data_IF_314663534765
#
_entry.id   IF_314663534765
#
_cell.length_a   1.000
_cell.length_b   1.000
_cell.length_c   1.000
_cell.angle_alpha   90.00
_cell.angle_beta   90.00
_cell.angle_gamma   90.00
#
_symmetry.space_group_name_H-M   'P 1'
#
loop_
_entity.id
_entity.type
_entity.pdbx_description
1 polymer ?
#
# COMPACT_ATOMS: atom_id res chain seq x y z
N UNK A 1 -37.24 4.30 12.47
CA UNK A 1 -35.87 3.65 13.11
C UNK A 1 -35.03 4.15 11.79
N UNK A 2 -34.57 5.52 12.77
CA UNK A 2 -33.26 6.08 11.81
C UNK A 2 -32.32 5.37 11.52
N UNK A 3 -32.04 4.44 10.05
CA UNK A 3 -30.63 4.28 9.55
C UNK A 3 -29.46 4.63 10.12
N UNK A 4 -28.54 4.57 11.07
CA UNK A 4 -27.79 5.20 11.50
C UNK A 4 -26.82 4.75 9.98
N UNK A 5 -26.37 5.74 9.39
CA UNK A 5 -25.45 6.04 7.85
C UNK A 5 -24.26 5.82 8.91
N UNK A 6 -24.00 4.62 8.72
CA UNK A 6 -22.70 4.12 8.98
C UNK A 6 -21.28 5.13 7.94
N UNK A 7 -20.60 6.28 8.53
CA UNK A 7 -19.93 7.36 8.18
C UNK A 7 -18.86 6.33 7.41
N UNK A 8 -18.80 6.99 5.92
CA UNK A 8 -17.97 5.88 4.44
C UNK A 8 -16.09 5.86 5.57
N UNK A 9 -15.83 5.41 5.11
CA UNK A 9 -14.06 5.46 5.41
C UNK A 9 -13.55 6.35 4.76
N UNK A 10 -12.65 7.10 4.71
CA UNK A 10 -11.98 8.60 4.49
C UNK A 10 -10.80 8.05 4.66
N UNK A 11 -9.74 7.77 3.72
CA UNK A 11 -8.44 8.03 3.88
C UNK A 11 -7.68 9.48 3.87
N UNK A 12 -6.97 9.58 4.98
CA UNK A 12 -6.18 10.56 5.61
C UNK A 12 -4.89 10.64 5.51
N UNK A 13 -4.05 9.83 5.14
CA UNK A 13 -2.79 9.83 4.38
C UNK A 13 -2.33 8.83 3.90
N UNK A 14 -1.43 8.65 2.56
CA UNK A 14 -0.80 7.66 2.04
C UNK A 14 0.66 7.88 2.16
N UNK A 15 1.43 6.83 2.78
CA UNK A 15 2.63 6.61 2.71
C UNK A 15 3.47 6.16 2.18
N UNK A 16 4.67 5.51 1.46
CA UNK A 16 5.12 4.80 0.57
C UNK A 16 6.58 5.10 1.18
N UNK A 17 6.94 3.57 1.88
CA UNK A 17 8.92 3.72 2.22
C UNK A 17 8.94 2.41 1.20
N UNK A 18 9.81 3.13 0.17
CA UNK A 18 11.00 2.10 -0.56
C UNK A 18 11.93 1.55 0.14
N UNK A 19 12.51 0.24 0.13
CA UNK A 19 13.48 -0.41 0.96
C UNK A 19 14.52 -1.97 0.03
N UNK A 20 15.41 -1.76 0.43
CA UNK A 20 15.86 -2.90 -0.21
C UNK A 20 15.27 -4.20 -0.21
N UNK A 21 14.69 -4.68 1.16
CA UNK A 21 14.00 -6.13 1.65
C UNK A 21 12.61 -5.38 1.55
N UNK A 22 11.92 -5.01 1.12
CA UNK A 22 10.66 -4.60 0.68
C UNK A 22 10.13 -3.21 0.61
N UNK A 23 9.08 -3.21 -0.55
CA UNK A 23 8.32 -1.94 -0.25
C UNK A 23 7.55 -1.78 0.78
N UNK A 24 7.39 -0.52 1.65
CA UNK A 24 5.74 -0.87 2.36
C UNK A 24 4.67 0.53 1.87
N UNK A 25 3.67 0.11 1.70
CA UNK A 25 2.40 1.67 0.98
C UNK A 25 1.55 1.52 2.86
N UNK A 26 1.28 2.17 3.18
CA UNK A 26 0.49 2.78 4.38
C UNK A 26 -0.73 3.38 3.97
N UNK A 27 -2.00 2.87 3.93
CA UNK A 27 -3.14 4.08 3.78
C UNK A 27 -3.64 3.99 4.61
N UNK A 28 -3.48 5.34 5.38
CA UNK A 28 -4.21 5.44 6.95
C UNK A 28 -5.66 6.14 6.51
N UNK A 29 -7.10 5.69 7.25
CA UNK A 29 -7.84 5.96 7.59
C UNK A 29 -8.78 6.28 8.38
N UNK A 30 -10.04 6.78 8.98
CA UNK A 30 -10.97 7.36 10.21
C UNK A 30 -11.75 5.92 10.42
N UNK A 31 -11.83 5.13 9.63
CA UNK A 31 -12.56 3.66 10.10
C UNK A 31 -11.29 2.69 9.67
N UNK A 32 -11.78 1.20 9.89
CA UNK A 32 -11.07 0.08 9.32
C UNK A 32 -11.99 -0.53 7.63
N UNK A 33 -10.73 -0.38 7.04
CA UNK A 33 -10.65 -0.40 5.35
C UNK A 33 -11.10 -1.72 4.92
N UNK A 34 -12.41 -2.09 4.45
CA UNK A 34 -12.41 -3.55 3.52
C UNK A 34 -11.98 -3.26 2.75
N UNK A 35 -10.80 -4.39 1.86
CA UNK A 35 -10.39 -4.42 0.90
C UNK A 35 -10.14 -5.62 0.37
N UNK A 36 -9.94 -5.80 -1.26
CA UNK A 36 -9.57 -6.83 -1.94
C UNK A 36 -8.09 -6.68 -2.44
N UNK A 37 -7.36 -7.37 -2.55
CA UNK A 37 -5.72 -7.62 -2.95
C UNK A 37 -6.03 -8.86 -4.66
N UNK A 38 -5.53 -8.31 -5.24
CA UNK A 38 -5.50 -9.53 -6.55
C UNK A 38 -3.97 -9.19 -7.25
N UNK A 39 -3.81 -9.92 -8.17
CA UNK A 39 -2.24 -9.61 -8.68
C UNK A 39 -2.99 -9.44 -10.64
N UNK A 40 -2.57 -8.89 -11.47
CA UNK A 40 -2.62 -8.71 -12.53
C UNK A 40 -1.43 -9.07 -13.30
N UNK A 41 -1.10 -9.94 -14.58
CA UNK A 41 0.12 -10.17 -15.78
C UNK A 41 0.20 -8.58 -16.70
N UNK A 42 1.25 -8.55 -17.36
CA UNK A 42 1.46 -8.56 -18.35
C UNK A 42 0.93 -6.63 -18.59
N UNK A 43 1.44 -5.63 -17.54
CA UNK A 43 2.80 -6.00 -17.17
C UNK A 43 2.03 -6.53 -15.76
N UNK A 44 3.30 -6.71 -14.86
CA UNK A 44 2.96 -7.13 -13.58
C UNK A 44 2.42 -6.37 -12.69
N UNK A 45 1.27 -6.56 -12.14
CA UNK A 45 0.84 -5.43 -10.97
C UNK A 45 0.13 -6.01 -10.07
N UNK A 46 -0.08 -5.16 -8.88
CA UNK A 46 -0.87 -5.63 -7.64
C UNK A 46 -1.67 -4.44 -7.53
N UNK A 47 -2.82 -4.96 -7.36
CA UNK A 47 -3.72 -4.20 -7.43
C UNK A 47 -4.91 -4.15 -6.04
N UNK A 48 -5.34 -3.32 -5.12
CA UNK A 48 -6.22 -3.34 -3.84
C UNK A 48 -7.32 -2.41 -4.09
N UNK A 49 -8.30 -2.65 -4.24
CA UNK A 49 -9.67 -2.31 -4.27
C UNK A 49 -9.94 -1.57 -2.58
N UNK A 50 -9.98 -0.58 -2.20
CA UNK A 50 -10.60 -0.02 -1.27
C UNK A 50 -12.63 0.26 -1.41
N UNK A 51 -12.74 -0.60 -0.56
CA UNK A 51 -14.49 -0.63 -0.51
C UNK A 51 -14.72 0.47 0.40
N UNK A 52 -16.15 1.15 0.12
CA UNK A 52 -16.84 2.09 0.91
C UNK A 52 -16.05 3.47 1.03
N UNK A 53 -15.08 3.43 0.32
CA UNK A 53 -13.90 4.50 -0.33
C UNK A 53 -14.33 5.81 -1.19
N UNK A 54 -14.17 6.79 -1.21
CA UNK A 54 -14.55 7.87 -2.26
C UNK A 54 -13.43 8.35 -2.82
N UNK A 55 -12.72 8.71 -4.17
CA UNK A 55 -11.80 9.13 -4.46
C UNK A 55 -11.72 10.40 -3.97
N UNK A 56 -10.13 10.76 -3.14
CA UNK A 56 -10.12 12.34 -2.31
C UNK A 56 -8.75 12.88 -2.79
N UNK A 57 -8.07 14.25 -2.62
CA UNK A 57 -6.75 14.65 -2.68
C UNK A 57 -5.64 13.86 -2.21
N UNK A 58 -5.71 13.29 -1.11
CA UNK A 58 -4.71 12.42 -0.75
C UNK A 58 -4.23 10.86 -1.46
N UNK A 59 -5.60 10.03 -2.09
CA UNK A 59 -5.62 9.17 -2.60
C UNK A 59 -4.62 9.42 -4.40
N UNK A 60 -5.10 10.63 -4.87
CA UNK A 60 -4.94 11.39 -5.96
C UNK A 60 -3.45 11.62 -6.10
N UNK A 61 -2.61 11.91 -4.77
CA UNK A 61 -1.06 12.42 -5.23
C UNK A 61 -0.57 11.49 -4.44
N UNK A 62 -1.36 10.14 -4.38
CA UNK A 62 -0.27 8.80 -4.10
C UNK A 62 0.75 8.61 -5.14
N UNK A 63 0.53 8.67 -6.38
CA UNK A 63 1.00 8.66 -7.68
C UNK A 63 2.51 9.29 -7.62
N UNK A 64 2.97 10.03 -7.04
CA UNK A 64 3.85 11.68 -7.25
C UNK A 64 4.41 10.77 -5.57
N UNK A 65 4.55 9.55 -4.76
CA UNK A 65 5.18 9.40 -3.86
C UNK A 65 6.15 8.16 -4.45
N UNK A 66 5.77 7.77 -5.40
CA UNK A 66 6.64 6.37 -6.06
C UNK A 66 7.63 7.28 -6.11
N UNK A 67 9.15 7.02 -5.64
CA UNK A 67 10.49 7.55 -5.82
C UNK A 67 10.91 6.49 -7.28
N UNK A 68 11.81 6.90 -7.85
CA UNK A 68 12.15 6.19 -9.54
C UNK A 68 12.99 5.23 -8.81
N UNK A 69 13.88 5.54 -7.35
CA UNK A 69 14.88 4.07 -7.06
C UNK A 69 13.82 3.06 -5.99
N UNK A 70 13.03 3.31 -5.96
CA UNK A 70 11.73 1.91 -5.39
C UNK A 70 12.54 0.84 -6.23
N UNK A 71 12.67 -0.40 -5.48
CA UNK A 71 13.12 -1.49 -5.75
C UNK A 71 12.33 -2.54 -6.44
N UNK A 72 10.43 -2.28 -5.97
CA UNK A 72 9.27 -2.91 -5.98
C UNK A 72 8.42 -2.08 -7.06
N UNK A 73 8.14 -1.17 -6.75
CA UNK A 73 6.88 -0.19 -7.75
C UNK A 73 7.79 0.41 -8.82
N UNK A 74 7.52 0.31 -9.89
CA UNK A 74 7.81 1.21 -11.17
C UNK A 74 6.77 2.53 -11.13
N UNK A 75 5.47 2.34 -11.09
CA UNK A 75 4.43 3.35 -10.37
C UNK A 75 2.68 2.86 -10.08
N UNK A 76 2.27 4.08 -9.53
CA UNK A 76 1.37 3.93 -9.00
C UNK A 76 0.05 4.66 -9.78
N UNK A 77 -0.81 4.05 -9.55
CA UNK A 77 -1.82 4.67 -10.01
C UNK A 77 -3.49 4.69 -9.01
N UNK A 78 -4.21 5.70 -8.97
CA UNK A 78 -5.20 5.41 -8.46
C UNK A 78 -6.86 6.27 -8.84
N UNK A 79 -7.70 5.37 -8.84
CA UNK A 79 -9.35 5.82 -9.25
C UNK A 79 -10.50 5.69 -9.18
N UNK A 80 -11.37 6.24 -8.86
CA UNK A 80 -12.39 5.61 -8.37
C UNK A 80 -12.76 4.86 -9.27
N UNK A 81 -13.05 3.26 -9.11
CA UNK A 81 -13.31 2.36 -10.45
C UNK A 81 -15.16 1.92 -10.15
N UNK A 82 -15.23 2.19 -9.10
CA UNK A 82 -17.22 2.42 -9.75
C UNK A 82 -17.59 2.92 -8.12
N UNK A 83 -18.71 3.32 -7.98
CA UNK A 83 -19.33 4.60 -6.67
C UNK A 83 -19.19 4.11 -5.72
N UNK A 84 -18.83 2.94 -5.14
CA UNK A 84 -18.76 2.48 -3.74
C UNK A 84 -16.93 1.77 -3.66
N UNK A 85 -15.66 1.52 -4.71
CA UNK A 85 -14.70 1.36 -4.64
C UNK A 85 -13.56 2.13 -5.58
N UNK A 86 -12.77 2.98 -4.56
CA UNK A 86 -11.31 3.54 -4.93
C UNK A 86 -10.20 1.79 -5.49
N UNK A 87 -9.37 1.76 -6.45
CA UNK A 87 -8.62 1.01 -6.99
C UNK A 87 -7.73 1.52 -6.91
N UNK A 88 -6.60 1.12 -6.60
CA UNK A 88 -4.86 1.24 -6.69
C UNK A 88 -4.34 0.18 -7.19
N UNK A 89 -3.55 0.91 -8.27
CA UNK A 89 -2.60 0.06 -8.75
C UNK A 89 -1.44 -0.05 -8.99
N UNK A 90 -0.79 -0.83 -8.81
CA UNK A 90 1.44 -0.54 -8.06
C UNK A 90 1.57 -1.17 -9.62
N UNK A 91 2.36 -1.09 -10.53
CA UNK A 91 2.93 -1.66 -11.81
C UNK A 91 4.39 -1.95 -11.42
N UNK A 92 4.79 -3.48 -10.93
CA UNK A 92 6.00 -3.85 -10.39
C UNK A 92 6.95 -3.53 -11.28
N UNK A 93 7.93 -3.57 -10.91
CA UNK A 93 9.53 -4.00 -11.57
C UNK A 93 10.14 -5.64 -11.38
N UNK A 94 9.38 -5.90 -10.26
CA UNK A 94 9.79 -7.92 -10.08
C UNK A 94 8.70 -8.18 -9.79
N UNK A 95 8.90 -9.55 -9.78
CA UNK A 95 7.81 -10.31 -9.12
C UNK A 95 7.81 -10.11 -7.38
N UNK A 96 6.87 -9.93 -6.53
CA UNK A 96 6.24 -9.76 -5.47
C UNK A 96 5.47 -10.52 -4.78
N UNK A 97 5.87 -11.05 -3.62
CA UNK A 97 4.56 -11.72 -2.85
C UNK A 97 3.86 -10.69 -1.68
N UNK A 98 3.09 -9.94 -1.76
CA UNK A 98 2.36 -9.13 -1.38
C UNK A 98 2.03 -9.59 0.07
N UNK A 99 1.80 -8.81 1.44
CA UNK A 99 1.33 -8.67 2.58
C UNK A 99 0.59 -7.92 3.03
N UNK A 100 -0.49 -8.06 3.35
CA UNK A 100 -1.89 -6.93 3.41
C UNK A 100 -2.20 -7.16 5.09
N UNK A 101 -2.11 -6.38 6.37
CA UNK A 101 -2.97 -6.47 7.01
C UNK A 101 -3.38 -4.87 7.92
N UNK A 102 -4.19 -5.06 8.63
CA UNK A 102 -4.53 -3.82 9.36
C UNK A 102 -3.97 -3.71 10.73
N UNK A 103 -3.52 -2.63 10.99
CA UNK A 103 -3.58 -1.94 12.12
C UNK A 103 -4.37 -0.92 12.71
N UNK A 104 -4.98 -1.52 14.13
CA UNK A 104 -5.99 -0.60 14.99
C UNK A 104 -4.97 0.81 15.18
N UNK A 105 -5.58 1.88 15.59
CA UNK A 105 -4.98 3.02 16.19
C UNK A 105 -3.96 3.07 17.01
N UNK A 106 -3.15 3.90 17.46
CA UNK A 106 -2.42 4.07 17.99
C UNK A 106 -1.17 5.08 18.25
N UNK A 107 -0.79 5.88 19.32
CA UNK A 107 0.13 6.56 18.98
C UNK A 107 0.26 7.80 18.40
N UNK A 108 -1.39 8.36 18.04
CA UNK A 108 -1.62 9.55 17.20
C UNK A 108 -1.91 8.57 15.77
N UNK A 109 -1.97 7.46 15.12
CA UNK A 109 -2.03 7.14 14.33
C UNK A 109 -3.31 6.53 14.15
N UNK A 110 -4.11 6.82 13.20
CA UNK A 110 -5.67 6.15 13.02
C UNK A 110 -5.21 4.50 12.10
N UNK A 111 -7.05 4.28 12.10
CA UNK A 111 -6.81 2.81 11.57
C UNK A 111 -5.76 3.20 9.92
N UNK A 112 -5.45 1.91 9.87
CA UNK A 112 -4.10 1.39 9.13
C UNK A 112 -4.03 0.26 8.12
N UNK A 113 -4.40 0.38 7.04
CA UNK A 113 -3.97 -0.84 5.89
C UNK A 113 -2.51 -0.64 5.36
N UNK A 114 -1.73 -1.90 5.62
CA UNK A 114 -0.26 -1.80 5.15
C UNK A 114 -0.41 -2.78 4.11
N UNK A 115 0.69 -2.70 3.26
CA UNK A 115 1.10 -3.39 2.44
C UNK A 115 2.42 -3.83 2.00
N UNK A 116 2.67 -4.97 2.56
CA UNK A 116 4.29 -5.15 2.14
C UNK A 116 4.79 -5.61 0.52
N UNK A 117 5.41 -4.95 0.03
CA UNK A 117 5.97 -5.97 -1.27
C UNK A 117 6.98 -6.83 -1.05
N UNK A 118 7.36 -7.56 -0.79
CA UNK A 118 8.39 -8.79 -0.53
C UNK A 118 9.00 -9.61 -2.28
N UNK A 119 9.99 -9.59 -2.57
CA UNK A 119 10.21 -10.10 -3.80
C UNK A 119 10.04 -11.67 -3.49
N UNK A 120 9.33 -11.85 -4.89
CA UNK A 120 8.44 -13.55 -4.57
C UNK A 120 9.61 -14.63 -4.41
N UNK A 121 10.94 -14.20 -5.02
CA UNK A 121 11.72 -15.59 -5.16
C UNK A 121 13.11 -15.05 -4.26
N UNK A 122 12.61 -14.53 -2.68
CA UNK A 122 13.75 -14.42 -1.69
C UNK A 122 14.49 -15.64 -1.53
N UNK A 123 15.87 -15.88 -2.06
CA UNK A 123 16.47 -16.96 -1.50
C UNK A 123 17.71 -16.75 -0.43
N UNK A 124 18.04 -17.62 0.08
CA UNK A 124 18.74 -17.41 1.40
C UNK A 124 19.79 -16.02 1.15
N UNK A 125 20.54 -15.90 -0.02
CA UNK A 125 21.13 -14.72 0.09
C UNK A 125 20.30 -13.38 0.08
N UNK A 126 19.28 -13.18 0.13
CA UNK A 126 18.69 -11.67 -0.02
C UNK A 126 17.50 -12.13 2.08
N UNK A 127 18.61 -12.32 2.56
CA UNK A 127 17.80 -12.65 3.64
C UNK A 127 17.61 -11.23 4.60
N UNK A 128 15.72 -11.11 4.65
CA UNK A 128 15.15 -9.81 5.02
C UNK A 128 16.00 -9.19 6.37
N UNK A 129 16.72 -9.52 7.08
CA UNK A 129 16.89 -9.52 7.78
C UNK A 129 18.85 -8.91 8.01
N UNK A 130 19.61 -9.14 7.04
CA UNK A 130 20.87 -9.01 6.28
C UNK A 130 19.96 -6.91 5.69
N UNK A 131 19.39 -7.49 4.88
CA UNK A 131 19.27 -5.93 4.06
C UNK A 131 18.18 -4.94 4.70
N UNK A 132 17.37 -5.70 5.87
CA UNK A 132 17.40 -4.47 6.56
C UNK A 132 18.50 -3.39 7.98
N UNK A 133 19.15 -4.87 7.80
CA UNK A 133 20.74 -3.73 8.38
C UNK A 133 21.30 -2.97 7.48
N UNK A 134 21.76 -3.49 6.23
CA UNK A 134 22.01 -2.60 5.36
C UNK A 134 21.29 -1.32 5.14
N UNK A 135 19.86 -0.92 4.98
CA UNK A 135 19.09 -0.07 5.09
C UNK A 135 19.27 0.73 6.09
N UNK A 136 19.67 0.37 7.52
CA UNK A 136 19.73 1.08 8.77
C UNK A 136 20.91 1.72 8.93
N UNK A 137 22.19 0.85 8.38
CA UNK A 137 23.55 1.59 7.66
C UNK A 137 23.64 2.39 7.25
N UNK A 138 22.65 2.36 6.04
CA UNK A 138 22.27 3.77 4.92
C UNK A 138 22.05 4.86 5.17
N UNK A 139 20.99 4.82 7.26
CA UNK A 139 20.36 6.01 7.22
C UNK A 139 19.16 5.83 6.34
N UNK A 140 18.33 4.81 5.57
CA UNK A 140 17.12 5.19 4.77
C UNK A 140 15.87 4.35 5.79
N UNK A 141 16.05 4.55 7.09
CA UNK A 141 15.21 3.82 7.93
C UNK A 141 14.57 4.86 8.97
#
# INVERSE_FOLDING_TARGET
>A
SPVGLAAAARVVAVRVWPASTYTRVTVESNHVLKYRQFALSNPERVVVDLEGVNLNSVLKGMGGQIRADDPFIKSARVGQFDPQTVRMVFELKQNVKPQLFALAPVAGFKERLVMDLYPANATDVQDPLLALLEDYNKGDL
#
